data_IF_690436051322
#
_entry.id   IF_690436051322
#
_cell.length_a   1.000
_cell.length_b   1.000
_cell.length_c   1.000
_cell.angle_alpha   90.00
_cell.angle_beta   90.00
_cell.angle_gamma   90.00
#
_symmetry.space_group_name_H-M   'P 1'
#
loop_
_entity.id
_entity.type
_entity.pdbx_description
1 polymer ?
#
# COMPACT_ATOMS: atom_id res chain seq x y z
N UNK A 1 7.67 2.66 -17.16
CA UNK A 1 8.59 2.90 -15.69
C UNK A 1 7.15 3.00 -14.93
N UNK A 2 6.82 3.91 -14.56
CA UNK A 2 5.33 3.89 -13.52
C UNK A 2 4.95 2.60 -13.28
N UNK A 3 5.02 2.16 -13.40
CA UNK A 3 4.42 0.71 -13.70
C UNK A 3 5.40 -0.44 -12.54
N UNK A 4 6.70 -0.35 -12.78
CA UNK A 4 7.32 -0.58 -12.19
C UNK A 4 7.66 0.05 -10.68
N UNK A 5 7.54 1.20 -10.74
CA UNK A 5 7.32 1.90 -9.65
C UNK A 5 6.54 1.67 -8.51
N UNK A 6 5.23 1.54 -9.14
CA UNK A 6 4.16 1.52 -8.50
C UNK A 6 4.13 0.01 -7.88
N UNK A 7 4.51 -1.28 -8.24
CA UNK A 7 5.07 -2.55 -7.66
C UNK A 7 6.07 -2.10 -6.50
N UNK A 8 7.61 -1.50 -7.06
CA UNK A 8 8.28 -1.15 -5.99
C UNK A 8 7.49 -0.58 -4.47
N UNK A 9 6.92 0.67 -4.78
CA UNK A 9 6.57 1.13 -3.93
C UNK A 9 5.71 0.20 -3.04
N UNK A 10 4.67 -0.95 -3.19
CA UNK A 10 3.29 -1.32 -2.96
C UNK A 10 4.32 -2.68 -1.86
N UNK A 11 5.62 -3.04 -2.85
CA UNK A 11 6.26 -4.09 -2.00
C UNK A 11 7.39 -3.51 -0.70
N UNK A 12 7.64 -2.42 -1.16
CA UNK A 12 8.22 -1.24 0.02
C UNK A 12 7.46 -1.26 1.31
N UNK A 13 6.30 -1.15 1.06
CA UNK A 13 4.60 -1.15 2.46
C UNK A 13 5.04 -2.54 2.63
N UNK A 14 5.07 -3.24 2.01
CA UNK A 14 4.67 -5.30 2.22
C UNK A 14 5.66 -5.07 3.62
N UNK A 15 6.97 -5.22 3.04
CA UNK A 15 8.44 -5.05 3.79
C UNK A 15 8.75 -4.23 5.28
N UNK A 16 8.23 -2.74 5.11
CA UNK A 16 8.01 -2.22 6.43
C UNK A 16 6.64 -2.71 7.45
N UNK A 17 5.52 -3.21 6.60
CA UNK A 17 4.77 -4.06 7.53
C UNK A 17 5.06 -5.17 8.13
N UNK A 18 5.78 -6.27 7.34
CA UNK A 18 6.32 -7.19 7.95
C UNK A 18 7.59 -7.07 8.95
N UNK A 19 8.19 -6.08 8.68
CA UNK A 19 8.89 -5.50 9.33
C UNK A 19 8.76 -5.20 11.45
N UNK A 20 7.71 -4.54 10.93
CA UNK A 20 7.19 -4.11 11.86
C UNK A 20 6.47 -5.17 12.65
N UNK A 21 5.88 -6.30 12.24
CA UNK A 21 4.96 -7.27 12.61
C UNK A 21 6.08 -8.25 13.48
N UNK A 22 7.27 -7.90 12.72
CA UNK A 22 8.70 -8.85 13.50
C UNK A 22 8.72 -8.16 14.30
N UNK A 23 9.23 -7.22 14.50
CA UNK A 23 9.20 -6.34 15.61
C UNK A 23 8.66 -6.56 16.78
N UNK A 24 7.92 -6.31 15.98
CA UNK A 24 6.01 -6.03 17.78
C UNK A 24 6.11 -7.68 18.38
N UNK A 25 6.65 -8.44 17.62
CA UNK A 25 6.56 -9.85 18.01
C UNK A 25 7.63 -10.55 18.89
N UNK A 26 8.82 -9.92 18.48
CA UNK A 26 10.18 -10.29 18.89
C UNK A 26 10.26 -9.74 20.33
N UNK A 27 9.57 -8.20 20.02
CA UNK A 27 9.42 -7.57 21.36
C UNK A 27 8.87 -7.86 22.37
N UNK A 28 7.48 -8.42 22.22
CA UNK A 28 6.58 -9.05 23.13
C UNK A 28 7.16 -10.26 23.79
N UNK A 29 7.89 -11.16 22.86
CA UNK A 29 8.27 -12.36 23.30
C UNK A 29 9.60 -12.20 24.39
N UNK A 30 10.60 -10.92 23.83
CA UNK A 30 11.76 -11.22 24.65
C UNK A 30 11.81 -10.42 25.69
N UNK A 31 10.72 -9.45 26.08
CA UNK A 31 10.31 -9.08 28.02
C UNK A 31 10.63 -10.16 29.05
N UNK A 32 11.09 -11.52 28.94
CA UNK A 32 11.51 -12.24 29.91
C UNK A 32 13.30 -12.68 29.67
N UNK A 33 14.28 -11.86 28.94
CA UNK A 33 15.28 -12.74 28.25
C UNK A 33 16.38 -11.42 27.90
N UNK A 34 17.41 -11.40 28.86
CA UNK A 34 18.69 -10.16 28.36
C UNK A 34 18.93 -9.80 27.71
N UNK A 35 19.35 -11.16 26.77
CA UNK A 35 20.59 -11.21 25.59
C UNK A 35 20.75 -10.37 24.81
N UNK A 36 19.65 -9.75 24.07
CA UNK A 36 20.10 -8.68 23.33
C UNK A 36 20.24 -7.61 23.12
N UNK A 37 21.09 -6.88 23.74
CA UNK A 37 21.57 -5.74 24.13
C UNK A 37 21.84 -4.92 23.25
N UNK A 38 21.08 -4.71 22.05
CA UNK A 38 20.55 -3.91 21.00
C UNK A 38 19.05 -3.69 20.87
N UNK A 39 18.28 -2.09 22.10
CA UNK A 39 17.06 -2.00 21.32
C UNK A 39 16.82 -2.01 20.14
N UNK A 40 16.17 -2.66 19.44
CA UNK A 40 15.93 -2.65 18.03
C UNK A 40 14.72 -1.61 17.79
N UNK A 41 15.44 -0.66 18.31
CA UNK A 41 13.89 0.87 18.16
C UNK A 41 13.98 1.12 16.52
N UNK A 42 12.46 0.78 16.26
CA UNK A 42 12.01 1.03 14.99
C UNK A 42 10.99 2.58 15.60
N UNK A 43 11.77 3.70 14.34
CA UNK A 43 10.59 4.66 14.30
C UNK A 43 9.34 4.23 13.46
N UNK A 44 8.18 4.46 14.04
CA UNK A 44 6.89 3.77 13.91
C UNK A 44 6.20 5.01 13.52
N UNK A 45 6.73 6.27 13.60
CA UNK A 45 6.15 7.50 12.89
C UNK A 45 6.73 7.60 11.40
N UNK A 46 7.53 7.59 11.31
CA UNK A 46 8.90 7.55 10.45
C UNK A 46 8.59 6.45 9.44
N UNK A 47 8.49 5.14 9.89
CA UNK A 47 7.66 4.04 8.86
C UNK A 47 5.97 4.40 8.16
N UNK A 48 5.09 5.12 9.09
CA UNK A 48 4.04 5.25 9.18
C UNK A 48 3.84 6.55 7.71
N UNK A 49 4.64 7.49 8.05
CA UNK A 49 4.89 8.35 7.34
C UNK A 49 5.41 8.05 5.42
N UNK A 50 6.35 7.34 5.60
CA UNK A 50 6.84 6.75 4.31
C UNK A 50 5.61 5.60 3.72
N UNK A 51 5.11 5.16 4.32
CA UNK A 51 3.86 4.06 3.87
C UNK A 51 2.69 4.58 3.34
N UNK A 52 2.22 5.64 3.70
CA UNK A 52 1.56 7.32 3.55
C UNK A 52 2.03 7.69 1.85
N UNK A 53 3.31 7.75 2.03
CA UNK A 53 4.22 8.61 1.03
C UNK A 53 3.87 7.65 -0.39
N UNK A 54 3.98 6.57 -0.22
CA UNK A 54 4.42 5.22 -1.24
C UNK A 54 2.60 5.06 -1.32
N UNK A 55 1.54 4.94 -0.59
CA UNK A 55 0.52 4.61 -0.90
C UNK A 55 -0.26 5.66 -1.79
N UNK A 56 0.32 6.99 -1.98
CA UNK A 56 0.14 8.28 -2.12
C UNK A 56 0.79 8.05 -3.72
N UNK A 57 2.12 8.29 -3.70
CA UNK A 57 2.34 7.54 -5.24
C UNK A 57 2.31 6.55 -5.90
N UNK A 58 1.32 5.78 -5.04
CA UNK A 58 1.05 4.83 -6.18
C UNK A 58 -0.57 5.67 -6.73
N UNK A 59 -1.47 5.60 -5.88
CA UNK A 59 -2.59 6.27 -6.86
C UNK A 59 -2.29 7.50 -7.31
N UNK A 60 -1.53 8.85 -7.18
CA UNK A 60 -1.47 9.76 -8.28
C UNK A 60 -0.78 8.92 -9.64
N UNK A 61 -0.09 7.78 -9.35
CA UNK A 61 0.34 7.11 -11.34
C UNK A 61 -0.74 6.63 -11.82
N UNK A 62 -1.53 6.34 -11.34
CA UNK A 62 -2.70 5.68 -11.82
C UNK A 62 -3.25 6.93 -12.87
N UNK A 63 -2.98 7.76 -12.73
CA UNK A 63 -3.88 9.32 -14.23
C UNK A 63 -2.59 9.10 -15.32
N UNK A 64 -1.51 8.16 -15.04
CA UNK A 64 -0.73 7.88 -15.91
C UNK A 64 -1.04 5.98 -16.49
N UNK A 65 -1.01 5.56 -15.32
CA UNK A 65 -1.38 4.21 -15.95
C UNK A 65 -2.64 4.00 -16.35
N UNK A 66 -3.36 4.59 -16.10
CA UNK A 66 -4.92 4.40 -16.94
C UNK A 66 -4.63 5.19 -18.13
N UNK A 67 -3.90 5.64 -18.73
CA UNK A 67 -4.02 6.46 -20.41
C UNK A 67 -4.52 5.50 -21.33
N UNK A 68 -4.93 5.71 -22.50
CA UNK A 68 -5.96 4.65 -23.33
C UNK A 68 -4.35 3.95 -24.14
N UNK A 69 -3.27 4.82 -23.98
CA UNK A 69 -2.09 4.61 -24.41
C UNK A 69 -1.66 3.25 -23.98
N UNK A 70 -1.59 2.88 -22.83
CA UNK A 70 -1.57 1.92 -21.65
C UNK A 70 -2.08 0.97 -22.04
N UNK A 71 -2.97 0.56 -22.81
CA UNK A 71 -3.87 -0.05 -23.04
C UNK A 71 -4.45 -1.32 -21.66
N UNK A 72 -4.40 -2.90 -22.04
CA UNK A 72 -4.73 -3.31 -20.96
C UNK A 72 -3.73 -3.66 -19.80
N UNK A 73 -2.93 -3.29 -20.26
CA UNK A 73 -1.17 -3.85 -19.49
C UNK A 73 -0.71 -3.16 -18.32
N UNK A 74 -1.39 -1.74 -18.69
CA UNK A 74 -1.52 -0.66 -17.55
C UNK A 74 -2.45 -1.07 -16.15
N UNK A 75 -3.95 -1.18 -17.05
CA UNK A 75 -5.09 -1.27 -16.43
C UNK A 75 -4.83 -2.99 -14.90
N UNK A 76 -4.10 -3.86 -15.64
CA UNK A 76 -4.44 -5.01 -14.96
C UNK A 76 -3.06 -4.49 -13.70
N UNK A 77 -2.09 -4.33 -14.70
CA UNK A 77 -1.08 -3.77 -13.46
C UNK A 77 -1.07 -3.18 -12.02
N UNK A 78 -2.13 -2.32 -12.20
CA UNK A 78 -2.54 -1.14 -11.04
C UNK A 78 -3.37 -2.25 -9.64
N UNK A 79 -4.17 -3.48 -9.95
CA UNK A 79 -4.87 -3.81 -8.67
C UNK A 79 -3.73 -4.05 -7.81
N UNK A 80 -2.74 -5.05 -7.90
CA UNK A 80 -2.07 -5.11 -6.81
C UNK A 80 -1.42 -4.07 -6.10
N UNK A 81 -0.82 -3.12 -6.76
CA UNK A 81 -0.38 -1.69 -6.15
C UNK A 81 -1.70 -1.06 -5.32
N UNK A 82 -3.26 -0.72 -6.09
CA UNK A 82 -4.17 -0.36 -5.52
C UNK A 82 -4.42 -0.96 -4.17
N UNK A 83 -4.89 -2.60 -4.00
CA UNK A 83 -4.89 -3.14 -2.61
C UNK A 83 -4.22 -2.37 -1.75
N UNK A 84 -2.34 -2.64 -2.22
CA UNK A 84 -1.52 -2.45 -0.60
C UNK A 84 -1.66 -1.04 -0.47
N UNK A 85 -2.00 0.16 -1.34
CA UNK A 85 -2.60 1.47 -1.38
C UNK A 85 -3.22 1.56 -0.44
N UNK A 86 -4.50 1.19 -0.53
CA UNK A 86 -6.27 0.91 0.17
C UNK A 86 -6.11 0.45 1.53
N UNK A 87 -5.22 -0.57 1.85
CA UNK A 87 -5.02 -1.16 2.93
C UNK A 87 -3.95 -0.86 4.33
N UNK A 88 -2.83 0.49 3.29
CA UNK A 88 -2.14 1.69 4.06
C UNK A 88 -3.18 2.70 4.67
N UNK A 89 -4.01 3.51 3.52
CA UNK A 89 -5.08 4.43 4.44
C UNK A 89 -5.98 3.75 5.09
N UNK A 90 -6.67 2.59 4.91
CA UNK A 90 -7.74 1.85 5.68
C UNK A 90 -7.18 1.83 6.93
N UNK A 91 -5.72 1.72 7.52
CA UNK A 91 -5.01 0.92 8.80
C UNK A 91 -5.25 2.33 9.43
N UNK A 92 -5.10 3.64 8.69
CA UNK A 92 -4.84 4.98 9.29
C UNK A 92 -5.94 5.58 10.42
N UNK A 93 -7.41 4.58 9.59
CA UNK A 93 -8.88 5.28 10.16
C UNK A 93 -9.25 6.37 9.48
N UNK A 94 -10.44 7.55 9.95
CA UNK A 94 -10.56 8.40 9.63
C UNK A 94 -10.26 9.88 8.90
N UNK A 95 -8.53 9.92 9.05
CA UNK A 95 -7.61 10.89 8.83
C UNK A 95 -7.21 10.48 6.99
N UNK A 96 -7.45 9.78 6.49
CA UNK A 96 -7.46 9.56 5.26
C UNK A 96 -8.90 9.18 4.15
N UNK A 97 -9.93 9.81 4.42
CA UNK A 97 -11.11 9.62 3.80
C UNK A 97 -10.69 10.24 2.80
N UNK A 98 -10.32 11.39 2.30
CA UNK A 98 -9.93 11.86 1.36
C UNK A 98 -9.46 10.84 0.34
N UNK A 99 -8.42 10.69 0.83
CA UNK A 99 -7.29 9.73 -0.22
C UNK A 99 -7.58 8.14 -0.43
N UNK A 100 -8.87 8.06 0.45
CA UNK A 100 -9.83 6.51 0.25
C UNK A 100 -10.37 7.03 -1.23
N UNK A 101 -11.24 7.93 -0.62
CA UNK A 101 -12.06 8.41 -1.82
C UNK A 101 -11.83 8.52 -3.65
N UNK A 102 -10.04 8.85 -3.39
CA UNK A 102 -9.94 9.49 -4.52
C UNK A 102 -9.26 7.72 -5.36
N UNK A 103 -8.98 6.45 -4.12
CA UNK A 103 -8.59 5.51 -4.62
C UNK A 103 -9.76 4.75 -5.63
N UNK A 104 -10.92 5.21 -4.57
CA UNK A 104 -12.41 4.53 -4.72
C UNK A 104 -13.12 5.13 -6.52
N UNK A 105 -12.35 6.03 -6.69
CA UNK A 105 -12.37 6.49 -7.80
C UNK A 105 -12.19 6.21 -9.31
N UNK A 106 -10.59 5.73 -8.91
CA UNK A 106 -9.75 5.04 -9.71
C UNK A 106 -10.00 3.29 -9.94
N UNK A 107 -10.48 2.92 -8.90
CA UNK A 107 -11.19 1.59 -9.15
C UNK A 107 -12.18 1.69 -9.58
N UNK A 108 -13.36 2.55 -9.35
CA UNK A 108 -14.41 2.60 -10.64
C UNK A 108 -14.16 3.00 -12.06
N UNK A 109 -12.92 3.55 -11.95
CA UNK A 109 -12.64 4.18 -13.68
C UNK A 109 -11.95 2.58 -14.18
N UNK A 110 -11.42 1.78 -13.49
CA UNK A 110 -10.77 0.22 -14.07
C UNK A 110 -12.30 -0.40 -14.29
N UNK A 111 -12.91 -0.81 -13.52
CA UNK A 111 -14.68 -1.53 -13.74
C UNK A 111 -15.26 -0.93 -14.87
N UNK A 112 -15.33 0.35 -15.24
CA UNK A 112 -15.66 1.20 -16.27
C UNK A 112 -15.00 0.50 -17.55
N UNK A 113 -13.62 0.59 -17.50
CA UNK A 113 -12.63 0.21 -18.68
C UNK A 113 -12.71 -1.49 -19.01
N UNK A 114 -13.51 -2.16 -18.09
CA UNK A 114 -13.82 -3.70 -18.36
C UNK A 114 -13.32 -4.91 -17.31
N UNK A 115 -12.56 -3.78 -16.34
CA UNK A 115 -12.05 -4.81 -15.30
C UNK A 115 -12.84 -5.03 -14.25
N UNK A 116 -14.41 -5.59 -14.12
CA UNK A 116 -14.90 -6.06 -13.20
C UNK A 116 -14.77 -6.10 -12.32
N UNK A 117 -13.58 -7.25 -11.83
CA UNK A 117 -12.98 -7.69 -10.63
C UNK A 117 -12.69 -6.51 -9.83
N UNK A 118 -12.19 -5.52 -10.36
CA UNK A 118 -11.29 -5.00 -9.71
C UNK A 118 -11.53 -4.42 -8.28
N UNK A 119 -12.64 -4.32 -8.24
CA UNK A 119 -13.10 -3.81 -7.20
C UNK A 119 -13.54 -4.57 -5.72
N UNK A 120 -13.66 -6.45 -6.43
CA UNK A 120 -13.52 -7.11 -5.55
C UNK A 120 -11.84 -7.23 -4.96
N UNK A 121 -10.99 -7.47 -6.06
CA UNK A 121 -9.47 -7.57 -5.81
C UNK A 121 -8.73 -6.46 -4.84
N UNK A 122 -9.02 -5.11 -5.12
CA UNK A 122 -8.24 -4.14 -4.45
C UNK A 122 -8.92 -3.85 -2.77
N UNK A 123 -10.45 -4.22 -2.53
CA UNK A 123 -10.74 -3.82 -1.81
C UNK A 123 -11.04 -4.92 -0.51
N UNK A 124 -10.85 -6.39 -0.77
CA UNK A 124 -10.84 -7.20 -0.29
C UNK A 124 -9.60 -7.31 0.75
N UNK A 125 -10.55 -8.02 1.95
CA UNK A 125 -9.53 -7.61 3.25
C UNK A 125 -8.60 -9.45 3.23
#
# INVERSE_FOLDING_TARGET
>A
MANVFTHIWAFRIFCLSELKRFITHVSSHYQEQPILTGKLHMNYDDIQAQSIAFAKNISLSMAYLLQEEMRLFGPTSTLFPLRVAYQVYKSLGSGQQADIAYLEGIVDQLNQRGLKSARALVFDD
#
